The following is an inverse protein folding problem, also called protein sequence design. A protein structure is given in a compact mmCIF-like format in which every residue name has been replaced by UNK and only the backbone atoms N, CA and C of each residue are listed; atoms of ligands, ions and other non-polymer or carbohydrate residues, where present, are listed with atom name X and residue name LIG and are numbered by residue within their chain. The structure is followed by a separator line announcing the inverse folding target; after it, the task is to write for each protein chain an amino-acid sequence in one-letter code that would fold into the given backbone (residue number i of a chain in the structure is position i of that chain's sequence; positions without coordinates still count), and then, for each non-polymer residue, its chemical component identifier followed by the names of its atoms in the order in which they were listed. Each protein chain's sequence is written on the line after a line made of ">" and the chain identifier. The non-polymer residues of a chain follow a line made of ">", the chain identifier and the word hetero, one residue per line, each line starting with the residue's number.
data_IF_321238085401
#
_entry.id   IF_321238085401
#
_cell.length_a   1.000
_cell.length_b   1.000
_cell.length_c   1.000
_cell.angle_alpha   90.00
_cell.angle_beta   90.00
_cell.angle_gamma   90.00
#
_symmetry.space_group_name_H-M   'P 1'
#
loop_
_entity.id
_entity.type
_entity.pdbx_description
1 polymer ?
#
# COMPACT_ATOMS: atom_id res chain seq x y z
N UNK A 1 -25.57 -6.40 -36.16
CA UNK A 1 -24.49 -6.06 -36.20
C UNK A 1 -23.02 -5.47 -35.41
N UNK A 2 -22.09 -6.03 -35.26
CA UNK A 2 -21.25 -5.98 -34.20
C UNK A 2 -20.57 -4.70 -34.67
N UNK A 3 -20.70 -3.53 -33.65
CA UNK A 3 -19.97 -1.85 -34.00
C UNK A 3 -18.30 -1.97 -34.57
N UNK A 4 -18.17 -0.93 -35.58
CA UNK A 4 -16.63 -0.99 -35.95
C UNK A 4 -15.80 -0.45 -34.80
N UNK A 5 -16.38 -0.06 -33.47
CA UNK A 5 -15.73 0.24 -32.38
C UNK A 5 -15.32 -0.86 -31.20
N UNK A 6 -16.45 -2.16 -31.60
CA UNK A 6 -16.21 -3.26 -30.21
C UNK A 6 -15.21 -4.26 -31.25
N UNK A 7 -15.08 -4.22 -32.51
CA UNK A 7 -14.44 -4.76 -33.20
C UNK A 7 -12.82 -4.17 -32.96
N UNK A 8 -12.63 -3.36 -32.90
CA UNK A 8 -11.46 -2.44 -32.76
C UNK A 8 -10.87 -2.46 -31.24
N UNK A 9 -11.68 -2.75 -30.55
CA UNK A 9 -11.65 -2.58 -28.27
C UNK A 9 -11.47 -4.13 -28.34
N UNK A 10 -11.89 -5.34 -28.95
CA UNK A 10 -11.69 -6.63 -28.84
C UNK A 10 -9.99 -7.07 -29.17
N UNK A 11 -9.95 -6.63 -30.87
CA UNK A 11 -8.45 -6.42 -31.49
C UNK A 11 -7.31 -6.43 -30.32
N UNK A 12 -7.50 -5.37 -29.97
CA UNK A 12 -7.08 -4.58 -28.93
C UNK A 12 -6.37 -5.06 -27.83
N UNK A 13 -7.59 -5.41 -27.17
CA UNK A 13 -7.50 -6.19 -25.84
C UNK A 13 -6.59 -7.47 -25.94
N UNK A 14 -6.46 -7.92 -26.89
CA UNK A 14 -6.02 -9.34 -26.94
C UNK A 14 -4.58 -9.11 -27.36
N UNK A 15 -4.09 -7.83 -28.34
CA UNK A 15 -2.55 -7.36 -27.84
C UNK A 15 -2.39 -6.93 -26.40
N UNK A 16 -2.88 -6.85 -25.83
CA UNK A 16 -2.60 -6.09 -24.47
C UNK A 16 -2.22 -7.32 -23.75
N UNK A 17 -3.33 -8.37 -23.85
CA UNK A 17 -3.09 -9.82 -22.49
C UNK A 17 -1.70 -10.34 -23.51
N UNK A 18 -1.56 -10.19 -24.73
CA UNK A 18 -0.07 -11.03 -25.46
C UNK A 18 0.47 -10.55 -24.74
N UNK A 19 0.96 -8.74 -24.75
CA UNK A 19 2.04 -8.40 -24.13
C UNK A 19 2.14 -8.41 -22.43
N UNK A 20 1.22 -8.61 -21.81
CA UNK A 20 0.92 -8.56 -20.26
C UNK A 20 1.57 -10.32 -20.20
N UNK A 21 1.20 -11.14 -21.24
CA UNK A 21 1.36 -12.70 -20.89
C UNK A 21 3.70 -12.59 -21.27
N UNK A 22 3.91 -11.87 -21.88
CA UNK A 22 5.02 -11.66 -21.68
C UNK A 22 5.98 -10.65 -20.64
N UNK A 23 5.36 -9.81 -19.89
CA UNK A 23 5.85 -9.71 -18.65
C UNK A 23 5.64 -10.65 -17.42
N UNK A 24 4.48 -12.14 -17.46
CA UNK A 24 4.61 -12.94 -16.91
C UNK A 24 5.75 -14.04 -16.87
N UNK A 25 6.00 -13.84 -18.38
CA UNK A 25 7.05 -14.94 -18.88
C UNK A 25 8.79 -14.58 -18.27
N UNK A 26 8.60 -13.11 -18.26
CA UNK A 26 9.83 -12.71 -17.94
C UNK A 26 9.81 -12.92 -16.08
N UNK A 27 9.32 -12.59 -15.28
CA UNK A 27 9.04 -12.65 -14.10
C UNK A 27 9.52 -14.45 -13.91
N UNK A 28 8.64 -15.52 -14.79
CA UNK A 28 9.10 -16.87 -14.04
C UNK A 28 9.82 -17.16 -14.70
N UNK A 29 10.78 -16.30 -15.76
CA UNK A 29 12.55 -16.77 -15.58
C UNK A 29 13.57 -16.29 -14.80
N UNK A 30 12.78 -14.94 -13.86
CA UNK A 30 13.49 -14.39 -13.44
C UNK A 30 13.43 -15.33 -11.35
N UNK A 31 12.23 -16.18 -11.65
CA UNK A 31 11.75 -17.03 -10.34
C UNK A 31 12.70 -18.39 -11.11
N UNK A 32 13.33 -18.67 -11.91
CA UNK A 32 13.79 -19.77 -12.80
C UNK A 32 15.30 -19.71 -12.06
N UNK A 33 15.74 -18.18 -12.60
CA UNK A 33 17.39 -17.54 -11.61
C UNK A 33 17.09 -18.10 -10.70
N UNK A 34 16.30 -17.50 -9.37
CA UNK A 34 16.65 -17.29 -8.11
C UNK A 34 16.63 -18.80 -7.30
N UNK A 35 16.04 -19.65 -8.48
CA UNK A 35 15.73 -21.40 -7.48
C UNK A 35 17.15 -21.79 -7.77
N UNK A 36 17.79 -21.59 -9.21
CA UNK A 36 18.95 -21.92 -8.91
C UNK A 36 20.49 -21.50 -7.80
N UNK A 37 19.82 -20.44 -7.44
CA UNK A 37 20.98 -19.84 -6.74
C UNK A 37 20.26 -20.25 -5.06
N UNK A 38 19.53 -21.18 -5.02
CA UNK A 38 18.79 -21.26 -3.66
C UNK A 38 19.46 -22.69 -3.16
N UNK A 39 20.29 -22.61 -2.08
CA UNK A 39 21.41 -23.98 -1.66
C UNK A 39 22.87 -23.38 -1.73
N UNK A 40 22.73 -22.14 -2.68
CA UNK A 40 24.07 -22.09 -2.60
C UNK A 40 25.19 -21.74 -1.31
N UNK A 41 25.96 -22.25 -1.06
CA UNK A 41 26.51 -21.46 0.10
C UNK A 41 27.84 -20.22 -0.14
N UNK A 42 26.77 -19.14 0.01
CA UNK A 42 27.36 -17.58 -0.60
C UNK A 42 27.26 -17.43 -1.86
N UNK A 43 26.78 -16.54 -2.11
CA UNK A 43 27.52 -15.82 -4.14
C UNK A 43 28.19 -15.67 -3.89
N UNK A 44 28.93 -15.82 -5.25
CA UNK A 44 30.11 -15.26 -5.50
C UNK A 44 29.81 -13.47 -6.26
N UNK A 45 30.45 -12.83 -6.18
CA UNK A 45 30.43 -11.62 -6.35
C UNK A 45 30.21 -11.32 -7.78
N UNK A 46 30.49 -12.09 -8.48
CA UNK A 46 29.74 -12.17 -10.43
C UNK A 46 28.19 -12.31 -10.19
N UNK A 47 27.57 -13.32 -9.44
CA UNK A 47 26.41 -13.35 -9.17
C UNK A 47 25.41 -12.67 -8.63
N UNK A 48 26.11 -12.21 -7.30
CA UNK A 48 25.81 -10.66 -7.26
C UNK A 48 25.15 -9.79 -7.70
N UNK A 49 26.21 -9.24 -8.55
CA UNK A 49 26.16 -8.03 -10.12
C UNK A 49 24.93 -8.19 -10.59
N UNK A 50 24.94 -9.78 -11.09
CA UNK A 50 23.93 -10.54 -12.12
C UNK A 50 22.77 -10.22 -11.71
N UNK A 51 22.60 -10.72 -10.41
CA UNK A 51 21.63 -10.93 -9.16
C UNK A 51 20.90 -8.98 -9.60
N UNK A 52 21.91 -8.42 -8.86
CA UNK A 52 21.45 -6.55 -8.94
C UNK A 52 20.85 -5.87 -10.53
N UNK A 53 21.83 -6.54 -11.09
CA UNK A 53 21.21 -5.93 -12.66
C UNK A 53 19.36 -7.02 -12.90
N UNK A 54 19.43 -7.94 -12.61
CA UNK A 54 18.02 -8.49 -13.21
C UNK A 54 17.24 -8.12 -12.01
N UNK A 55 17.36 -7.68 -10.95
CA UNK A 55 16.36 -6.91 -9.77
C UNK A 55 16.22 -6.01 -10.54
N UNK A 56 17.02 -4.75 -10.99
CA UNK A 56 16.40 -3.19 -11.85
C UNK A 56 15.52 -3.70 -12.96
N UNK A 57 15.67 -5.08 -13.54
CA UNK A 57 14.87 -5.06 -14.62
C UNK A 57 13.12 -5.29 -14.26
N UNK A 58 13.10 -6.23 -13.02
CA UNK A 58 11.82 -6.76 -12.46
C UNK A 58 11.48 -5.98 -12.05
N UNK A 59 12.11 -4.45 -11.43
CA UNK A 59 11.64 -3.19 -10.95
C UNK A 59 10.95 -2.93 -12.02
N UNK A 60 11.73 -2.19 -13.26
CA UNK A 60 11.15 -1.83 -14.54
C UNK A 60 9.83 -2.01 -15.06
N UNK A 61 9.93 -3.74 -15.01
CA UNK A 61 8.82 -4.71 -15.23
C UNK A 61 7.73 -4.05 -14.99
N UNK A 62 7.58 -4.33 -13.25
CA UNK A 62 6.74 -3.89 -12.71
C UNK A 62 6.13 -2.64 -13.27
N UNK A 63 6.24 -1.39 -13.62
CA UNK A 63 6.00 -0.31 -14.33
C UNK A 63 5.15 -0.60 -15.37
N UNK A 64 5.85 -1.36 -16.32
CA UNK A 64 5.44 -1.91 -17.40
C UNK A 64 4.08 -3.09 -17.09
N UNK A 65 3.98 -4.06 -16.67
CA UNK A 65 3.04 -4.67 -16.09
C UNK A 65 2.08 -3.90 -15.92
N UNK A 66 2.28 -2.89 -14.54
CA UNK A 66 1.10 -1.86 -14.08
C UNK A 66 0.39 -1.26 -15.38
N UNK A 67 0.99 -0.29 -16.75
CA UNK A 67 0.57 -0.27 -17.48
C UNK A 67 -0.57 -0.92 -18.33
N UNK A 68 0.33 -1.77 -18.72
CA UNK A 68 -0.49 -2.59 -19.75
C UNK A 68 -2.16 -3.38 -19.17
N UNK A 69 -1.91 -3.75 -17.52
CA UNK A 69 -2.80 -4.05 -16.38
C UNK A 69 -4.32 -3.29 -16.44
N UNK A 70 -3.61 -1.69 -16.59
CA UNK A 70 -4.34 -0.94 -16.39
C UNK A 70 -5.25 -0.70 -17.55
N UNK A 71 -4.47 -0.86 -18.56
CA UNK A 71 -5.56 -0.99 -19.99
C UNK A 71 -6.21 -2.12 -20.16
N UNK A 72 -5.54 -3.49 -19.82
CA UNK A 72 -6.76 -4.72 -19.75
C UNK A 72 -7.64 -4.71 -19.27
N UNK A 73 -7.68 -3.50 -17.38
CA UNK A 73 -8.55 -4.19 -17.10
C UNK A 73 -9.88 -2.49 -17.48
N UNK A 74 -9.66 -1.38 -18.03
CA UNK A 74 -10.17 -0.50 -18.66
C UNK A 74 -10.85 -1.21 -20.12
N UNK A 75 -10.64 -1.91 -20.47
CA UNK A 75 -10.70 -2.82 -21.88
C UNK A 75 -11.78 -4.13 -21.81
N UNK A 76 -11.56 -4.72 -20.71
CA UNK A 76 -12.01 -6.40 -20.34
C UNK A 76 -13.12 -5.91 -19.67
N UNK A 77 -14.36 -7.36 -20.32
CA UNK A 77 -15.68 -7.37 -20.11
C UNK A 77 -15.59 -8.00 -19.00
N UNK A 78 -14.01 -9.01 -18.66
CA UNK A 78 -14.52 -9.92 -17.71
C UNK A 78 -12.96 -9.15 -16.73
N UNK A 79 -13.94 -8.55 -15.20
CA UNK A 79 -12.96 -7.43 -14.98
C UNK A 79 -12.28 -8.13 -13.87
N UNK A 80 -12.81 -9.13 -13.16
CA UNK A 80 -12.71 -10.44 -12.31
C UNK A 80 -11.12 -11.45 -12.17
N UNK A 81 -11.37 -11.58 -13.67
CA UNK A 81 -10.25 -12.51 -14.20
C UNK A 81 -8.94 -11.68 -14.42
N UNK A 82 -9.05 -10.20 -14.82
CA UNK A 82 -8.34 -9.09 -15.01
C UNK A 82 -7.36 -9.09 -13.89
N UNK A 83 -7.83 -8.83 -12.94
CA UNK A 83 -7.96 -8.48 -11.21
C UNK A 83 -6.96 -9.74 -10.42
N UNK A 84 -7.44 -10.77 -10.94
CA UNK A 84 -7.02 -12.16 -10.32
C UNK A 84 -5.81 -12.37 -10.84
N UNK A 85 -5.72 -11.82 -12.21
CA UNK A 85 -4.21 -11.85 -12.91
C UNK A 85 -3.37 -10.55 -12.79
N UNK A 86 -3.51 -9.91 -12.04
CA UNK A 86 -2.79 -8.69 -11.24
C UNK A 86 -2.04 -9.19 -10.25
N UNK A 87 -3.24 -9.92 -9.16
CA UNK A 87 -2.60 -10.14 -7.94
C UNK A 87 -1.71 -11.01 -7.78
N UNK A 88 -2.57 -11.97 -8.79
CA UNK A 88 -0.60 -13.48 -9.07
C UNK A 88 0.14 -12.55 -8.98
N UNK A 89 0.20 -11.66 -9.74
CA UNK A 89 1.51 -11.00 -10.69
C UNK A 89 2.06 -10.18 -9.71
N UNK A 90 1.48 -9.59 -9.09
CA UNK A 90 1.74 -8.90 -7.49
C UNK A 90 2.48 -9.45 -7.00
N UNK A 91 2.10 -10.69 -6.16
CA UNK A 91 1.99 -11.39 -5.47
C UNK A 91 3.19 -11.78 -5.29
N UNK A 92 3.25 -12.56 -6.87
CA UNK A 92 4.35 -13.29 -6.88
C UNK A 92 5.88 -12.35 -6.77
N UNK A 93 5.69 -11.03 -7.83
CA UNK A 93 6.91 -10.13 -7.83
C UNK A 93 7.31 -9.78 -6.53
N UNK A 94 6.58 -9.60 -5.36
CA UNK A 94 7.01 -8.94 -4.31
C UNK A 94 8.05 -10.17 -3.56
N UNK A 95 7.16 -11.52 -3.52
CA UNK A 95 7.83 -12.79 -2.57
C UNK A 95 9.37 -13.04 -3.81
N UNK A 96 9.16 -12.82 -4.64
CA UNK A 96 10.91 -12.82 -5.53
C UNK A 96 11.87 -11.47 -5.16
N UNK A 97 11.15 -10.74 -4.82
CA UNK A 97 11.93 -9.29 -5.02
C UNK A 97 12.62 -9.71 -3.13
N UNK A 98 11.52 -10.41 -2.50
CA UNK A 98 11.79 -10.22 -1.36
C UNK A 98 13.00 -11.56 -1.00
N UNK A 99 13.33 -12.51 -2.05
CA UNK A 99 14.20 -13.45 -1.87
C UNK A 99 15.16 -13.13 -2.11
N UNK A 100 15.46 -12.25 -3.55
CA UNK A 100 16.67 -11.46 -3.60
C UNK A 100 17.10 -10.82 -3.24
N UNK A 101 16.94 -9.67 -2.27
CA UNK A 101 17.60 -9.02 -1.36
C UNK A 101 17.90 -9.79 -0.22
N UNK A 102 16.99 -11.18 0.09
CA UNK A 102 17.77 -11.40 1.22
C UNK A 102 18.62 -12.45 1.10
N UNK A 103 18.96 -12.74 -0.16
CA UNK A 103 20.17 -13.18 -0.88
C UNK A 103 21.32 -12.64 -0.94
N UNK A 104 21.07 -10.86 -1.28
CA UNK A 104 22.02 -9.72 -1.67
C UNK A 104 22.28 -9.08 0.16
N UNK A 105 21.25 -9.38 1.12
CA UNK A 105 21.96 -8.96 2.66
C UNK A 105 22.78 -9.77 3.29
N UNK A 106 22.16 -11.43 3.16
CA UNK A 106 23.33 -12.67 3.56
C UNK A 106 25.09 -12.55 3.25
N UNK A 107 25.17 -11.94 1.49
CA UNK A 107 26.09 -11.99 1.45
C UNK A 107 26.85 -11.02 1.99
N UNK A 108 26.35 -9.55 2.84
CA UNK A 108 27.50 -8.78 3.11
C UNK A 108 27.57 -9.17 4.36
N UNK A 109 26.98 -10.40 5.25
CA UNK A 109 27.49 -10.75 6.35
C UNK A 109 29.03 -11.16 6.78
N UNK A 110 29.83 -11.72 6.02
CA UNK A 110 30.88 -11.99 5.77
C UNK A 110 32.02 -11.43 5.36
N UNK A 111 32.48 -10.16 5.80
CA UNK A 111 34.20 -10.45 5.51
C UNK A 111 34.74 -10.92 6.34
N UNK A 112 36.25 -11.49 5.27
CA UNK A 112 37.18 -12.81 5.74
C UNK A 112 37.36 -13.16 6.85
N UNK A 113 37.33 -13.98 8.09
CA UNK A 113 38.63 -13.93 8.61
C UNK A 113 39.62 -13.98 8.75
N UNK A 114 40.63 -13.25 9.51
CA UNK A 114 41.66 -12.79 9.67
C UNK A 114 42.40 -11.69 10.32
N UNK A 115 42.84 -12.19 11.36
CA UNK A 115 44.06 -11.02 12.50
C UNK A 115 43.19 -10.63 14.01
N UNK A 116 44.18 -10.40 15.01
CA UNK A 116 43.73 -10.49 16.42
C UNK A 116 44.18 -9.49 17.31
N UNK A 117 43.54 -9.51 18.56
CA UNK A 117 43.83 -8.73 19.74
C UNK A 117 42.68 -7.52 19.70
N UNK A 118 42.40 -7.44 21.20
CA UNK A 118 41.95 -5.46 21.32
C UNK A 118 41.19 -6.07 22.54
N UNK A 119 41.75 -6.20 23.90
CA UNK A 119 40.66 -6.12 24.94
C UNK A 119 39.83 -5.15 25.25
N UNK A 120 38.93 -5.86 26.33
CA UNK A 120 38.49 -4.69 27.19
C UNK A 120 37.90 -3.15 26.60
N UNK A 121 36.30 -3.58 26.45
CA UNK A 121 34.92 -3.51 27.39
C UNK A 121 33.71 -3.98 27.39
N UNK A 122 33.23 -4.14 28.25
CA UNK A 122 31.67 -5.28 28.09
C UNK A 122 30.71 -4.01 28.58
N UNK A 123 29.79 -3.97 27.48
CA UNK A 123 28.09 -3.69 27.37
C UNK A 123 27.66 -4.84 26.48
N UNK A 124 27.38 -5.82 27.41
CA UNK A 124 26.30 -7.03 26.69
C UNK A 124 25.21 -6.58 26.06
N UNK A 125 25.22 -6.52 24.63
CA UNK A 125 24.35 -7.80 24.50
C UNK A 125 23.38 -8.74 25.21
N UNK A 126 22.03 -7.43 26.13
CA UNK A 126 21.19 -7.75 26.69
C UNK A 126 20.02 -8.29 25.64
N UNK A 127 20.04 -9.18 25.34
CA UNK A 127 19.29 -10.34 25.53
C UNK A 127 17.23 -9.59 24.53
N UNK A 128 17.39 -10.03 23.56
CA UNK A 128 16.23 -9.66 22.63
C UNK A 128 15.10 -10.87 23.09
N UNK A 129 14.10 -10.23 24.08
CA UNK A 129 13.11 -10.85 23.90
C UNK A 129 12.01 -10.18 23.85
N UNK A 130 11.49 -10.60 23.22
CA UNK A 130 10.39 -10.64 22.26
C UNK A 130 9.10 -9.08 21.86
N UNK A 131 10.29 -8.24 21.56
CA UNK A 131 9.24 -6.95 20.91
C UNK A 131 10.33 -6.07 20.14
N UNK A 132 9.87 -5.62 19.10
CA UNK A 132 10.73 -4.60 18.22
C UNK A 132 10.60 -3.26 19.09
N UNK A 133 11.53 -2.37 19.02
CA UNK A 133 11.73 -0.81 19.40
C UNK A 133 11.54 0.10 18.21
N UNK A 134 10.17 1.05 18.56
CA UNK A 134 9.79 1.67 17.29
C UNK A 134 10.23 3.78 18.28
N UNK A 135 10.02 4.29 17.32
CA UNK A 135 10.22 5.85 17.38
C UNK A 135 8.92 6.13 17.29
N UNK A 136 8.26 7.33 18.35
CA UNK A 136 6.90 7.38 17.93
C UNK A 136 7.04 9.23 18.50
N UNK A 137 6.59 10.04 17.32
CA UNK A 137 6.65 11.75 17.58
C UNK A 137 5.51 11.77 18.52
N UNK A 138 5.46 12.85 19.51
CA UNK A 138 4.45 13.95 20.15
C UNK A 138 4.19 14.78 19.46
N UNK A 139 3.12 15.57 20.16
CA UNK A 139 2.60 16.95 19.43
C UNK A 139 3.77 18.02 19.39
N UNK A 140 5.09 17.99 20.08
CA UNK A 140 6.21 18.98 20.36
C UNK A 140 7.23 18.47 18.76
N UNK A 141 6.62 16.93 17.91
CA UNK A 141 7.56 15.92 17.28
C UNK A 141 8.86 15.56 18.11
N UNK A 142 8.62 15.56 19.06
CA UNK A 142 9.79 14.71 20.60
C UNK A 142 9.09 13.52 20.18
N UNK A 143 10.86 12.69 19.71
CA UNK A 143 10.45 10.87 19.31
C UNK A 143 10.78 10.58 20.55
N UNK A 144 9.88 9.50 21.41
CA UNK A 144 9.38 8.96 21.91
C UNK A 144 10.05 7.19 21.54
N UNK A 145 10.99 6.44 22.90
CA UNK A 145 10.83 5.22 22.03
C UNK A 145 9.95 4.05 22.91
N UNK A 146 9.29 3.82 22.12
CA UNK A 146 7.86 2.28 22.47
C UNK A 146 8.57 1.03 22.15
N UNK A 147 8.07 0.05 22.71
CA UNK A 147 8.10 -1.51 22.44
C UNK A 147 6.96 -1.73 21.99
N UNK A 148 7.53 -2.25 20.77
CA UNK A 148 6.02 -3.04 20.15
C UNK A 148 6.23 -4.60 20.26
N UNK A 149 5.09 -5.16 20.83
CA UNK A 149 4.73 -6.63 20.80
C UNK A 149 4.07 -6.80 19.97
N UNK A 150 4.49 -8.05 19.32
CA UNK A 150 3.46 -8.60 18.20
C UNK A 150 3.18 -9.83 18.51
N UNK A 151 2.17 -9.93 19.10
CA UNK A 151 1.10 -11.19 19.46
C UNK A 151 0.34 -11.75 18.05
N UNK A 152 0.58 -12.64 16.91
CA UNK A 152 -0.19 -13.08 16.28
C UNK A 152 -1.72 -13.54 16.61
N UNK A 153 -1.75 -13.80 18.23
CA UNK A 153 -2.65 -14.54 18.86
C UNK A 153 -4.04 -13.65 19.85
N UNK A 154 -3.07 -12.31 19.20
CA UNK A 154 -4.51 -11.19 19.81
C UNK A 154 -5.43 -10.40 19.42
N UNK A 155 -6.79 -10.90 19.58
CA UNK A 155 -7.79 -10.61 19.18
C UNK A 155 -8.07 -8.51 19.12
N UNK A 156 -7.13 -8.14 19.63
CA UNK A 156 -6.84 -6.98 20.00
C UNK A 156 -5.33 -6.09 20.40
N UNK A 157 -5.36 -4.47 19.81
CA UNK A 157 -4.33 -3.95 20.31
C UNK A 157 -4.20 -3.13 21.31
N UNK A 158 -3.25 -3.15 21.86
CA UNK A 158 -3.07 -2.67 23.23
C UNK A 158 -1.59 -1.45 23.23
N UNK A 159 -1.96 -0.72 23.65
CA UNK A 159 -1.36 0.50 23.90
C UNK A 159 -1.24 1.10 25.17
N UNK A 160 0.18 1.85 25.83
CA UNK A 160 0.20 1.73 27.42
C UNK A 160 -0.29 3.07 27.93
N UNK A 161 -0.76 3.24 29.14
CA UNK A 161 -0.91 4.48 29.63
C UNK A 161 -0.66 5.45 29.28
N UNK A 162 0.70 5.57 29.73
CA UNK A 162 1.84 6.73 29.42
C UNK A 162 2.63 6.47 28.22
N UNK A 163 2.12 5.93 27.18
CA UNK A 163 2.10 6.11 25.66
C UNK A 163 0.81 7.32 25.13
N UNK A 164 0.01 6.78 25.69
CA UNK A 164 -1.46 7.17 25.32
C UNK A 164 -1.21 8.69 26.04
N UNK A 165 -0.79 8.96 27.09
CA UNK A 165 -0.45 10.47 27.52
C UNK A 165 0.39 10.99 27.08
N UNK A 166 1.64 10.64 26.41
CA UNK A 166 2.54 11.06 25.79
C UNK A 166 2.58 11.43 24.34
N UNK A 167 1.59 10.58 23.76
CA UNK A 167 0.78 10.99 22.54
C UNK A 167 -0.45 12.11 22.09
N UNK A 168 -1.00 12.50 23.82
CA UNK A 168 -2.19 13.34 24.00
C UNK A 168 -3.52 12.82 23.07
N UNK A 169 -3.46 11.39 22.96
CA UNK A 169 -4.72 10.95 22.66
C UNK A 169 -6.30 10.92 23.35
N UNK A 170 -7.03 10.79 22.87
CA UNK A 170 -8.56 11.52 22.87
C UNK A 170 -8.83 9.75 23.37
N UNK A 171 -8.99 9.42 24.74
CA UNK A 171 -9.65 8.56 25.29
C UNK A 171 -11.10 8.18 25.66
N UNK A 172 -11.84 7.27 25.66
CA UNK A 172 -13.11 6.97 25.56
C UNK A 172 -13.02 5.77 27.02
N UNK A 173 -14.11 6.07 27.61
CA UNK A 173 -14.48 4.93 28.42
C UNK A 173 -14.66 3.74 27.80
N UNK A 174 -14.02 2.72 28.14
CA UNK A 174 -14.42 1.37 27.66
C UNK A 174 -14.34 0.31 28.67
N UNK A 175 -14.58 -1.34 28.38
CA UNK A 175 -14.43 -2.17 29.92
C UNK A 175 -14.60 -3.25 28.37
N UNK A 176 -13.04 -3.77 28.69
CA UNK A 176 -12.88 -4.71 28.08
C UNK A 176 -11.59 -5.48 29.41
N UNK A 177 -12.01 -7.08 29.36
CA UNK A 177 -11.31 -7.66 30.19
C UNK A 177 -10.78 -8.77 29.41
N UNK A 178 -9.21 -9.04 29.39
CA UNK A 178 -8.02 -9.62 28.63
C UNK A 178 -7.47 -10.50 29.29
N UNK A 179 -7.80 -11.93 28.81
CA UNK A 179 -7.82 -12.96 29.54
C UNK A 179 -6.18 -13.61 28.80
N UNK A 180 -5.39 -13.57 29.40
CA UNK A 180 -4.12 -14.48 28.95
C UNK A 180 -3.92 -15.94 29.06
N UNK A 181 -3.71 -17.00 28.17
CA UNK A 181 -3.38 -18.26 28.57
C UNK A 181 -3.38 -18.55 29.63
N UNK A 182 -2.76 -18.05 31.05
CA UNK A 182 -2.48 -18.57 32.43
C UNK A 182 -3.40 -18.20 33.43
N UNK A 183 -4.91 -17.66 32.32
CA UNK A 183 -5.79 -17.20 33.33
C UNK A 183 -6.02 -15.67 34.10
N UNK A 184 -4.64 -15.06 33.88
CA UNK A 184 -4.59 -13.62 34.32
C UNK A 184 -5.37 -12.57 33.04
N UNK A 185 -6.09 -12.00 34.26
CA UNK A 185 -7.34 -11.45 33.32
C UNK A 185 -6.66 -9.49 34.03
N UNK A 186 -6.30 -8.93 32.70
CA UNK A 186 -6.23 -7.64 32.70
C UNK A 186 -7.40 -6.86 31.93
N UNK A 187 -7.64 -5.82 32.99
CA UNK A 187 -9.28 -5.52 32.51
C UNK A 187 -8.48 -4.02 31.77
N UNK A 188 -8.49 -3.50 30.08
CA UNK A 188 -8.86 -2.46 29.47
C UNK A 188 -10.00 -1.61 30.19
N UNK A 189 -9.76 -0.39 30.75
CA UNK A 189 -10.42 1.03 30.88
C UNK A 189 -10.87 2.12 29.86
N UNK A 190 -9.98 1.88 28.81
CA UNK A 190 -9.95 3.09 27.80
C UNK A 190 -10.08 2.37 26.63
N UNK A 191 -10.50 2.59 25.63
CA UNK A 191 -10.03 3.33 24.13
C UNK A 191 -9.75 4.09 23.01
N UNK A 192 -9.15 4.07 22.13
CA UNK A 192 -9.12 5.00 20.95
C UNK A 192 -9.40 5.13 20.48
N UNK A 193 -9.67 6.07 18.90
CA UNK A 193 -10.23 5.73 17.70
C UNK A 193 -9.40 5.94 16.80
N UNK A 194 -9.15 4.45 15.91
CA UNK A 194 -8.72 5.14 14.72
C UNK A 194 -8.86 5.10 13.38
N UNK A 195 -9.24 6.01 12.27
CA UNK A 195 -9.66 6.13 10.94
C UNK A 195 -9.02 6.22 9.98
N UNK A 196 -9.30 5.35 8.99
CA UNK A 196 -8.23 5.67 7.96
C UNK A 196 -8.89 6.46 6.78
N UNK A 197 -8.06 7.68 6.00
CA UNK A 197 -8.75 8.66 5.00
C UNK A 197 -8.01 8.19 3.80
N UNK A 198 -8.43 8.04 2.55
CA UNK A 198 -8.02 7.98 1.30
C UNK A 198 -8.37 8.87 0.74
N UNK A 199 -7.47 9.83 -0.41
CA UNK A 199 -8.15 10.92 -1.53
C UNK A 199 -7.52 10.50 -2.09
N UNK A 200 -8.58 10.88 -3.67
CA UNK A 200 -8.33 10.55 -5.03
C UNK A 200 -8.49 11.49 -5.65
N UNK A 201 -7.62 11.54 -6.71
CA UNK A 201 -7.32 12.56 -7.97
C UNK A 201 -7.03 11.90 -9.35
N UNK A 202 -7.53 12.89 -10.32
CA UNK A 202 -6.81 12.52 -11.55
C UNK A 202 -6.46 13.74 -12.33
N UNK A 203 -5.42 13.19 -13.39
CA UNK A 203 -5.43 14.66 -14.36
C UNK A 203 -5.22 13.78 -15.70
N UNK A 204 -4.82 14.64 -16.64
CA UNK A 204 -4.37 14.19 -17.85
C UNK A 204 -3.30 13.27 -18.16
N UNK A 205 -2.53 12.98 -17.04
CA UNK A 205 -1.02 13.01 -17.27
C UNK A 205 -1.08 11.40 -16.33
N UNK A 206 -1.94 11.40 -14.93
CA UNK A 206 -2.05 10.21 -14.00
C UNK A 206 -3.02 10.26 -13.06
N UNK A 207 -3.60 9.34 -12.39
CA UNK A 207 -4.53 9.45 -11.88
C UNK A 207 -3.71 8.23 -10.40
N UNK A 208 -4.21 8.75 -9.02
CA UNK A 208 -3.32 7.98 -7.92
C UNK A 208 -4.27 8.18 -6.97
N UNK A 209 -3.93 8.26 -5.40
CA UNK A 209 -4.81 7.81 -4.39
C UNK A 209 -3.79 8.00 -3.51
N UNK A 210 -3.52 8.63 -2.10
CA UNK A 210 -3.17 8.96 -0.80
C UNK A 210 -3.47 8.42 0.23
N UNK A 211 -3.60 7.58 1.39
CA UNK A 211 -3.61 6.96 2.13
C UNK A 211 -3.22 7.55 3.88
N UNK A 212 -3.99 7.71 4.34
CA UNK A 212 -3.75 8.30 5.63
C UNK A 212 -3.91 7.69 7.01
N UNK A 213 -3.50 7.57 7.93
CA UNK A 213 -3.78 6.88 9.34
C UNK A 213 -4.66 8.67 10.16
N UNK A 214 -5.52 8.23 10.85
CA UNK A 214 -6.11 9.66 11.74
C UNK A 214 -6.05 9.27 12.92
N UNK A 215 -6.00 9.60 13.78
CA UNK A 215 -6.24 9.70 15.75
C UNK A 215 -6.77 11.44 16.22
N UNK A 216 -7.47 11.31 17.12
CA UNK A 216 -8.16 12.66 17.82
C UNK A 216 -7.64 12.49 19.17
N UNK A 217 -6.90 14.10 19.37
CA UNK A 217 -5.85 14.15 20.07
C UNK A 217 -7.44 14.94 21.47
N UNK A 218 -7.33 14.56 23.08
CA UNK A 218 -7.84 15.67 23.95
C UNK A 218 -8.11 16.87 23.47
N UNK A 219 -7.52 17.55 23.05
CA UNK A 219 -7.97 18.26 22.49
C UNK A 219 -8.97 18.84 21.54
N UNK A 220 -9.20 17.48 20.74
CA UNK A 220 -9.89 17.79 19.43
C UNK A 220 -9.07 17.79 18.29
N UNK A 221 -7.94 18.06 18.37
CA UNK A 221 -7.36 18.01 17.04
C UNK A 221 -6.60 16.49 16.70
N UNK A 222 -7.39 16.54 15.32
CA UNK A 222 -6.65 15.60 14.48
C UNK A 222 -5.60 15.45 14.50
N UNK A 223 -4.68 14.26 14.34
CA UNK A 223 -3.38 13.92 13.89
C UNK A 223 -3.69 13.26 12.72
N UNK A 224 -2.74 13.56 11.94
CA UNK A 224 -2.70 12.89 10.68
C UNK A 224 -1.36 12.78 10.27
N UNK A 225 -1.22 11.05 9.65
CA UNK A 225 -0.28 10.72 9.35
C UNK A 225 0.07 9.62 8.18
N UNK A 226 0.30 9.98 6.62
CA UNK A 226 0.68 9.24 5.52
C UNK A 226 1.40 8.46 5.90
N UNK A 227 0.35 7.05 5.08
CA UNK A 227 0.58 5.86 5.33
C UNK A 227 1.19 5.53 3.99
N UNK A 228 0.48 5.90 3.04
CA UNK A 228 1.18 4.81 1.68
C UNK A 228 0.16 5.87 0.36
N UNK A 229 0.59 6.24 -0.68
CA UNK A 229 0.23 6.64 -1.92
C UNK A 229 0.52 5.64 -2.92
N UNK A 230 -0.02 5.62 -3.96
CA UNK A 230 0.12 5.02 -5.35
C UNK A 230 -0.22 5.85 -6.53
N UNK A 231 -0.08 6.36 -7.72
CA UNK A 231 -0.13 6.57 -8.72
C UNK A 231 -0.23 5.59 -10.21
N UNK A 232 -0.99 5.80 -11.41
CA UNK A 232 -0.54 5.06 -12.13
C UNK A 232 -0.96 6.12 -13.22
N UNK A 233 0.10 6.15 -15.03
CA UNK A 233 0.21 6.74 -15.36
C UNK A 233 -1.13 7.09 -16.41
N UNK A 234 -1.63 8.27 -16.82
CA UNK A 234 -3.19 8.00 -17.87
C UNK A 234 -2.69 7.31 -19.02
N UNK A 235 -3.45 6.72 -19.56
CA UNK A 235 -3.21 5.66 -20.45
C UNK A 235 -2.82 6.80 -21.78
N UNK A 236 -2.12 5.73 -22.64
CA UNK A 236 -1.89 7.28 -24.08
C UNK A 236 -3.24 7.34 -24.79
N UNK A 237 -4.25 6.54 -25.16
CA UNK A 237 -5.42 6.61 -25.54
C UNK A 237 -6.24 7.68 -25.29
N UNK A 238 -6.97 8.69 -25.70
CA UNK A 238 -7.47 9.74 -25.26
C UNK A 238 -9.22 8.44 -24.38
N UNK A 239 -9.17 9.20 -22.68
CA UNK A 239 -9.89 8.90 -22.04
C UNK A 239 -10.37 9.92 -21.36
N UNK A 240 -11.78 10.34 -20.97
CA UNK A 240 -12.10 11.24 -20.72
C UNK A 240 -11.73 11.54 -18.85
N UNK A 241 -11.62 13.07 -18.53
CA UNK A 241 -11.42 13.25 -17.13
C UNK A 241 -12.08 12.42 -16.05
N UNK A 242 -13.52 12.60 -16.28
CA UNK A 242 -14.23 11.32 -15.23
C UNK A 242 -14.12 10.32 -15.31
N UNK A 243 -13.32 9.68 -16.07
CA UNK A 243 -12.97 8.48 -16.01
C UNK A 243 -11.88 7.79 -15.70
N UNK A 244 -10.47 8.78 -15.46
CA UNK A 244 -9.41 8.78 -15.28
C UNK A 244 -9.59 9.11 -13.61
N UNK A 245 -10.47 9.84 -13.16
CA UNK A 245 -11.39 10.36 -11.69
C UNK A 245 -11.79 8.90 -11.04
N UNK A 246 -12.70 8.25 -11.93
CA UNK A 246 -13.21 6.91 -11.36
C UNK A 246 -12.05 5.95 -11.15
N UNK A 247 -11.24 5.71 -11.80
CA UNK A 247 -9.96 5.05 -11.71
C UNK A 247 -8.81 5.32 -10.28
N UNK A 248 -9.00 6.72 -10.33
CA UNK A 248 -8.15 7.17 -8.98
C UNK A 248 -8.89 6.49 -8.02
N UNK A 249 -10.32 6.89 -8.04
CA UNK A 249 -11.22 6.06 -7.03
C UNK A 249 -10.91 4.81 -6.42
N UNK A 250 -11.51 3.71 -7.50
CA UNK A 250 -10.86 2.44 -7.71
C UNK A 250 -9.79 2.10 -6.71
N UNK A 251 -8.48 2.69 -7.59
CA UNK A 251 -6.97 2.63 -7.32
C UNK A 251 -6.84 2.77 -5.42
N UNK A 252 -7.57 4.15 -5.34
CA UNK A 252 -7.31 4.33 -3.87
C UNK A 252 -8.21 3.09 -2.90
N UNK A 253 -9.42 2.70 -3.62
CA UNK A 253 -10.26 1.41 -2.29
C UNK A 253 -8.94 0.53 -2.46
N UNK A 254 -8.81 0.13 -3.17
CA UNK A 254 -7.95 -1.10 -3.39
C UNK A 254 -6.39 -1.48 -2.73
N UNK A 255 -5.94 0.67 -2.56
CA UNK A 255 -4.91 0.65 -1.82
C UNK A 255 -4.92 0.80 -0.06
N UNK A 256 -6.57 1.11 0.33
CA UNK A 256 -7.37 1.02 1.26
C UNK A 256 -7.16 -0.37 1.80
N UNK A 257 -7.88 -1.09 1.08
CA UNK A 257 -7.91 -2.71 1.75
C UNK A 257 -6.51 -3.55 1.59
N UNK A 258 -5.72 -3.13 1.14
CA UNK A 258 -4.34 -3.53 1.27
C UNK A 258 -3.71 -2.92 2.43
N UNK A 259 -3.80 -2.04 2.65
CA UNK A 259 -3.62 -1.30 4.00
C UNK A 259 -3.99 -2.34 4.95
N UNK A 260 -5.74 -2.09 4.96
CA UNK A 260 -6.70 -2.60 6.02
C UNK A 260 -5.94 -4.13 6.46
N UNK A 261 -6.21 -4.98 5.52
CA UNK A 261 -5.70 -6.59 5.28
C UNK A 261 -3.77 -6.34 6.24
N UNK A 262 -2.86 -5.58 6.08
CA UNK A 262 -1.48 -5.25 6.34
C UNK A 262 -1.49 -4.92 7.97
N UNK A 263 -2.28 -4.12 7.89
CA UNK A 263 -2.32 -3.91 9.44
C UNK A 263 -2.72 -4.58 10.62
N UNK A 264 -1.91 -4.69 11.74
CA UNK A 264 -2.66 -5.70 13.03
C UNK A 264 -3.35 -4.99 13.81
N UNK A 265 -3.58 -3.89 13.58
CA UNK A 265 -4.41 -2.51 14.42
C UNK A 265 -5.70 -2.32 13.83
N UNK A 266 -6.81 -2.59 14.57
CA UNK A 266 -8.06 -2.87 13.76
C UNK A 266 -8.40 -0.91 13.78
N UNK A 267 -9.07 -0.89 12.60
CA UNK A 267 -9.45 0.84 11.74
C UNK A 267 -10.97 0.48 11.99
N UNK A 268 -11.33 1.58 12.77
CA UNK A 268 -12.91 1.91 13.44
C UNK A 268 -14.10 2.36 12.51
N UNK A 269 -13.25 3.01 10.95
CA UNK A 269 -13.45 3.80 10.32
C UNK A 269 -12.65 4.55 9.44
N UNK A 270 -13.38 3.72 7.72
CA UNK A 270 -12.56 4.40 6.47
C UNK A 270 -13.32 5.90 5.83
N UNK A 271 -12.64 6.67 5.54
CA UNK A 271 -13.50 7.69 4.76
C UNK A 271 -12.44 7.60 3.52
N UNK A 272 -13.25 8.25 2.64
CA UNK A 272 -13.13 8.36 0.84
C UNK A 272 -13.26 9.71 0.38
N UNK A 273 -12.55 10.42 -0.16
CA UNK A 273 -12.43 11.50 -0.10
C UNK A 273 -12.25 11.59 -2.11
N UNK A 274 -13.28 12.74 -2.93
CA UNK A 274 -12.83 13.09 -3.64
C UNK A 274 -12.99 14.10 -4.29
N UNK A 275 -12.20 14.97 -5.34
CA UNK A 275 -13.21 16.35 -5.97
C UNK A 275 -13.97 16.51 -6.96
N UNK A 276 -14.39 15.00 -7.73
CA UNK A 276 -14.83 15.12 -8.70
C UNK A 276 -16.05 14.69 -8.35
N UNK A 277 -16.96 15.27 -8.15
CA UNK A 277 -18.44 15.20 -8.31
C UNK A 277 -19.36 14.75 -9.15
N UNK A 278 -18.78 14.05 -10.66
CA UNK A 278 -19.13 13.06 -11.34
C UNK A 278 -18.97 12.21 -10.78
N UNK A 279 -17.55 11.33 -10.32
CA UNK A 279 -17.40 10.58 -9.77
C UNK A 279 -18.22 10.23 -8.54
N UNK A 280 -18.18 10.93 -7.13
CA UNK A 280 -19.26 11.08 -6.45
C UNK A 280 -20.97 10.88 -6.64
N UNK A 281 -21.22 11.14 -7.96
CA UNK A 281 -22.88 10.46 -8.40
C UNK A 281 -22.74 9.58 -8.77
N UNK A 282 -21.95 9.05 -10.02
CA UNK A 282 -21.63 7.86 -10.43
C UNK A 282 -21.87 6.60 -9.15
N UNK A 283 -21.14 6.65 -8.12
CA UNK A 283 -21.19 5.83 -6.61
C UNK A 283 -22.19 5.97 -5.92
N UNK A 284 -23.22 7.17 -6.51
CA UNK A 284 -24.59 7.31 -5.53
C UNK A 284 -25.90 6.78 -6.72
N UNK A 285 -25.08 6.34 -7.93
CA UNK A 285 -26.25 6.01 -8.50
C UNK A 285 -26.62 4.47 -8.92
N UNK A 286 -27.54 4.12 -9.14
CA UNK A 286 -27.94 2.33 -9.55
C UNK A 286 -27.05 2.31 -10.40
N UNK A 287 -26.21 1.11 -10.53
CA UNK A 287 -25.15 0.21 -11.38
C UNK A 287 -25.90 -0.18 -12.41
N UNK A 288 -26.72 -0.47 -12.61
CA UNK A 288 -27.80 -0.86 -14.14
C UNK A 288 -27.68 -0.13 -14.59
N UNK A 289 -27.82 1.63 -14.26
CA UNK A 289 -28.01 2.80 -14.98
C UNK A 289 -27.01 3.48 -15.86
N UNK A 290 -25.56 2.58 -15.41
CA UNK A 290 -23.98 3.49 -15.74
C UNK A 290 -23.56 2.61 -16.97
N UNK A 291 -22.85 3.14 -18.04
CA UNK A 291 -22.36 2.27 -18.82
C UNK A 291 -21.29 1.59 -18.18
N UNK A 292 -21.03 0.44 -18.96
CA UNK A 292 -20.29 -0.61 -18.80
C UNK A 292 -18.84 -0.55 -17.89
N UNK A 293 -18.35 0.45 -18.41
CA UNK A 293 -17.31 0.70 -17.55
C UNK A 293 -17.08 1.05 -16.61
N UNK A 294 -18.09 2.48 -16.47
CA UNK A 294 -18.41 3.03 -14.67
C UNK A 294 -19.25 2.15 -14.33
N UNK A 295 -20.42 1.33 -14.81
CA UNK A 295 -20.83 0.33 -13.93
C UNK A 295 -19.79 -0.98 -13.33
N UNK A 296 -18.76 -1.37 -13.17
CA UNK A 296 -18.11 -2.43 -12.98
C UNK A 296 -17.46 -1.81 -12.04
N UNK A 297 -16.42 -0.66 -12.13
CA UNK A 297 -15.66 -0.04 -11.31
C UNK A 297 -16.53 0.59 -10.27
N UNK A 298 -17.72 1.31 -10.70
CA UNK A 298 -18.89 2.02 -9.40
C UNK A 298 -18.99 0.24 -8.45
N UNK A 299 -19.41 -0.93 -8.77
CA UNK A 299 -19.42 -2.01 -8.52
C UNK A 299 -18.70 -2.32 -7.13
N UNK A 300 -17.16 -2.55 -8.02
CA UNK A 300 -16.32 -2.83 -6.74
C UNK A 300 -16.50 -2.07 -6.25
N UNK A 301 -16.27 -0.37 -6.59
CA UNK A 301 -15.85 0.02 -5.41
C UNK A 301 -17.40 -0.01 -4.05
N UNK A 302 -18.32 0.07 -4.54
CA UNK A 302 -19.28 -0.12 -3.65
C UNK A 302 -19.13 -1.37 -2.73
N UNK A 303 -18.88 -2.77 -3.07
CA UNK A 303 -18.88 -3.70 -2.64
C UNK A 303 -17.59 -3.48 -1.57
N UNK A 304 -16.39 -2.84 -1.99
CA UNK A 304 -15.46 -3.22 -0.90
C UNK A 304 -15.39 -1.79 0.32
N UNK A 305 -16.36 -0.61 -0.32
CA UNK A 305 -16.78 0.17 0.91
C UNK A 305 -17.55 0.07 1.44
N UNK A 306 -18.07 -0.88 1.41
CA UNK A 306 -19.62 -1.32 2.38
C UNK A 306 -19.95 -1.10 3.38
N UNK A 307 -20.21 0.06 3.68
CA UNK A 307 -20.56 0.74 5.34
C UNK A 307 -19.31 1.70 5.32
N UNK A 308 -18.59 2.16 4.68
CA UNK A 308 -17.48 3.19 4.63
C UNK A 308 -18.18 4.63 4.05
N UNK A 309 -17.97 5.83 4.43
CA UNK A 309 -17.99 6.90 3.64
C UNK A 309 -17.18 7.09 2.67
N UNK A 310 -18.45 7.76 1.25
CA UNK A 310 -17.39 8.71 0.15
C UNK A 310 -17.73 10.62 0.47
N UNK A 311 -17.03 11.24 0.66
CA UNK A 311 -17.42 12.46 0.81
C UNK A 311 -16.41 13.65 -0.51
N UNK A 312 -17.02 14.45 -1.09
CA UNK A 312 -16.30 15.85 -1.74
C UNK A 312 -15.79 16.42 -0.87
N UNK A 313 -14.51 16.41 -1.21
CA UNK A 313 -13.12 17.46 -0.80
C UNK A 313 -13.01 18.40 -1.69
N UNK A 314 -12.71 19.73 -1.79
CA UNK A 314 -12.13 20.74 -2.73
C UNK A 314 -11.23 20.46 -3.21
N UNK A 315 -10.80 20.68 -4.29
CA UNK A 315 -9.19 20.40 -5.15
C UNK A 315 -8.40 21.17 -4.47
N UNK A 316 -8.11 22.09 -4.25
CA UNK A 316 -7.00 22.86 -3.34
C UNK A 316 -6.86 22.62 -1.89
N UNK A 317 -8.15 21.82 -1.60
CA UNK A 317 -7.35 20.89 0.00
C UNK A 317 -7.42 19.42 -0.38
N UNK A 318 -7.02 18.83 -1.61
CA UNK A 318 -7.10 17.35 -2.02
C UNK A 318 -5.39 17.29 -2.41
N UNK A 319 -5.12 16.44 -0.92
CA UNK A 319 -3.61 15.95 -0.99
C UNK A 319 -3.34 15.49 -2.06
N UNK A 320 -4.37 14.50 -2.80
CA UNK A 320 -4.07 13.53 -3.68
C UNK A 320 -3.68 14.65 -5.09
N UNK A 321 -3.41 15.56 -5.34
CA UNK A 321 -3.16 16.48 -5.95
C UNK A 321 -1.40 16.66 -6.79
N UNK A 322 -0.45 16.45 -5.38
CA UNK A 322 0.50 15.67 -5.77
C UNK A 322 0.96 14.40 -6.38
N UNK A 323 0.19 13.60 -5.97
CA UNK A 323 0.17 12.24 -6.52
C UNK A 323 -0.21 11.89 -8.09
N UNK A 324 -1.61 13.16 -8.78
CA UNK A 324 -1.60 12.63 -9.96
C UNK A 324 -1.06 14.20 -11.17
N UNK A 325 -0.61 14.62 -10.21
CA UNK A 325 0.11 16.29 -10.71
C UNK A 325 1.46 16.38 -10.77
N UNK A 326 2.25 15.18 -9.52
CA UNK A 326 3.37 15.68 -9.39
C UNK A 326 3.72 16.62 -8.76
N UNK A 327 5.07 16.65 -7.75
CA UNK A 327 5.64 17.87 -7.10
C UNK A 327 6.42 18.78 -8.31
N UNK A 328 5.91 19.76 -7.72
CA UNK A 328 7.27 21.03 -8.75
C UNK A 328 8.12 20.92 -7.89
N UNK A 329 9.17 20.92 -8.90
CA UNK A 329 11.03 21.48 -7.63
C UNK A 329 11.08 22.30 -6.62
N UNK A 330 9.93 23.22 -6.24
CA UNK A 330 10.06 24.31 -5.14
C UNK A 330 9.04 23.33 -4.12
N UNK A 331 8.39 22.56 -4.35
CA UNK A 331 7.37 21.64 -3.09
C UNK A 331 8.65 20.89 -1.95
N UNK A 332 9.54 20.32 -2.27
CA UNK A 332 10.26 19.74 -1.62
C UNK A 332 11.40 20.32 -0.79
N UNK A 333 11.64 21.47 -0.74
CA UNK A 333 12.60 22.90 -0.24
C UNK A 333 11.57 23.11 1.14
N UNK A 334 10.33 22.82 1.79
CA UNK A 334 9.51 23.64 2.38
C UNK A 334 9.00 22.48 3.72
N UNK A 335 9.14 21.31 3.41
CA UNK A 335 8.86 20.39 4.47
C UNK A 335 9.94 19.69 5.38
N UNK A 336 11.17 20.04 5.21
CA UNK A 336 12.81 19.51 5.69
C UNK A 336 13.34 20.97 6.45
N UNK A 337 12.63 21.85 6.58
CA UNK A 337 12.94 22.77 7.64
C UNK A 337 12.31 22.75 8.55
#
# INVERSE_FOLDING_TARGET
>A
MANNSDKIDNSELKLLIKKRGSCKAQLTQFETFLSRLDGCDGLSELLKTELGIRMKKIELLQSDFDKLQCEIELLSDNVDEAYADRDQFESKLFRLLSVAHGLLAAAARYPAAGAPGGDGTSDAAEECRGGALVKVADRHGSLHTARLLLDNGSTSNFVTESLCEKLDLKRYNASSTVSGINNHATSTTESCDLAIQSYTDASERAYGSCVYIRTIRNDGTAHVCLLTSKNKVAPIKPTTIPRLELCGALLGTRLCKKVLDSLTVKIDQCYYWSDSTIVLGWLNTATSRLERFVRNRVNEIQESTAGDTWSYVPSKQNPADLVSRGASDHFFISEMS
#
